data_IF_073814921858
#
_entry.id   IF_073814921858
#
_cell.length_a   1.000
_cell.length_b   1.000
_cell.length_c   1.000
_cell.angle_alpha   90.00
_cell.angle_beta   90.00
_cell.angle_gamma   90.00
#
_symmetry.space_group_name_H-M   'P 1'
#
loop_
_entity.id
_entity.type
_entity.pdbx_description
1 polymer ?
#
# COMPACT_ATOMS: atom_id res chain seq x y z
N UNK A 1 21.19 -1.39 6.46
CA UNK A 1 20.02 -1.45 5.82
C UNK A 1 19.24 -1.55 6.82
N UNK A 2 18.49 -0.43 6.77
CA UNK A 2 16.74 -0.35 7.31
C UNK A 2 15.81 -1.29 6.52
N UNK A 3 15.86 -2.43 7.09
CA UNK A 3 14.84 -3.11 6.71
C UNK A 3 13.27 -2.38 7.16
N UNK A 4 13.17 -1.30 5.89
CA UNK A 4 11.69 -0.95 5.61
C UNK A 4 10.71 -2.19 5.54
N UNK A 5 9.52 -2.16 6.65
CA UNK A 5 8.81 -3.26 6.14
C UNK A 5 7.93 -3.17 4.93
N UNK A 6 7.88 -4.38 4.39
CA UNK A 6 7.40 -4.48 3.29
C UNK A 6 5.70 -4.36 2.78
N UNK A 7 4.91 -3.21 2.50
CA UNK A 7 3.83 -2.88 2.36
C UNK A 7 2.99 -3.92 1.38
N UNK A 8 3.46 -4.79 0.36
CA UNK A 8 3.05 -6.04 0.08
C UNK A 8 2.95 -7.04 0.81
N UNK A 9 3.78 -7.47 1.56
CA UNK A 9 3.57 -8.63 2.55
C UNK A 9 3.05 -8.06 3.75
N UNK A 10 2.66 -6.90 4.19
CA UNK A 10 1.37 -5.90 4.81
C UNK A 10 -0.28 -6.30 4.59
N UNK A 11 0.20 -5.79 3.42
CA UNK A 11 -1.44 -6.43 2.20
C UNK A 11 -1.86 -7.64 2.39
N UNK A 12 -1.22 -8.56 2.09
CA UNK A 12 -1.04 -10.14 1.89
C UNK A 12 -0.99 -10.38 3.44
N UNK A 13 -1.20 -10.43 4.62
CA UNK A 13 -1.11 -10.73 6.38
C UNK A 13 -2.71 -10.15 6.52
N UNK A 14 -3.01 -8.78 5.67
CA UNK A 14 -4.28 -8.67 5.69
C UNK A 14 -5.50 -9.70 5.18
N UNK A 15 -5.28 -9.58 3.88
CA UNK A 15 -5.77 -10.56 3.21
C UNK A 15 -5.96 -12.06 3.39
N UNK A 16 -4.89 -12.31 4.56
CA UNK A 16 -5.08 -13.57 4.76
C UNK A 16 -6.12 -13.40 6.20
N UNK A 17 -6.34 -12.41 6.48
CA UNK A 17 -6.85 -12.43 7.45
C UNK A 17 -6.23 -11.96 9.31
N UNK A 18 -4.78 -11.69 9.02
CA UNK A 18 -3.96 -11.88 10.44
C UNK A 18 -4.01 -10.42 10.83
N UNK A 19 -4.78 -9.55 10.05
CA UNK A 19 -4.82 -8.26 10.50
C UNK A 19 -6.14 -7.69 10.38
N UNK A 20 -6.92 -6.77 11.18
CA UNK A 20 -7.97 -6.28 11.42
C UNK A 20 -8.24 -5.20 9.96
N UNK A 21 -8.92 -5.05 9.75
CA UNK A 21 -9.40 -4.01 8.96
C UNK A 21 -9.32 -2.89 8.86
N UNK A 22 -10.16 -1.83 10.41
CA UNK A 22 -8.81 -1.18 10.47
C UNK A 22 -8.00 -0.86 10.88
N UNK A 23 -6.86 -1.50 11.66
CA UNK A 23 -5.51 -1.52 11.90
C UNK A 23 -4.85 -1.30 10.31
N UNK A 24 -5.29 -2.20 9.14
CA UNK A 24 -4.83 -2.63 8.04
C UNK A 24 -4.79 -1.12 7.36
N UNK A 25 -6.18 -0.09 7.68
CA UNK A 25 -6.50 0.96 7.02
C UNK A 25 -6.15 2.63 7.79
N UNK A 26 -5.55 2.28 8.79
CA UNK A 26 -4.72 3.57 9.25
C UNK A 26 -3.42 3.34 9.36
N UNK A 27 -2.55 2.10 9.11
CA UNK A 27 -1.40 1.42 9.03
C UNK A 27 -0.90 2.23 7.62
N UNK A 28 -1.68 1.71 6.61
CA UNK A 28 -1.66 1.71 5.37
C UNK A 28 -1.44 3.41 5.36
N UNK A 29 -2.63 4.21 5.34
CA UNK A 29 -3.08 5.40 5.64
C UNK A 29 -1.46 6.01 6.30
N UNK A 30 -0.93 5.55 6.96
CA UNK A 30 -0.11 6.36 7.66
C UNK A 30 1.04 6.30 7.24
N UNK A 31 1.52 5.20 5.69
CA UNK A 31 2.69 4.17 5.28
C UNK A 31 3.18 5.62 4.73
N UNK A 32 4.70 5.81 4.81
CA UNK A 32 5.50 6.39 4.41
C UNK A 32 5.89 5.95 2.87
N UNK A 33 4.97 6.33 1.97
CA UNK A 33 5.31 5.75 0.37
C UNK A 33 6.05 7.05 -0.22
N UNK A 34 7.08 6.47 -1.12
CA UNK A 34 8.03 7.01 -2.40
C UNK A 34 7.69 7.10 -3.02
N UNK A 35 8.32 8.45 -3.88
CA UNK A 35 7.79 8.54 -5.08
C UNK A 35 8.08 6.78 -5.96
N UNK A 36 7.30 6.98 -6.39
CA UNK A 36 7.49 5.91 -8.60
C UNK A 36 9.07 6.37 -9.06
N UNK A 37 9.91 5.58 -9.02
CA UNK A 37 10.88 5.78 -9.92
C UNK A 37 10.77 4.78 -10.85
N UNK A 38 11.02 5.82 -12.43
CA UNK A 38 10.42 5.03 -13.59
C UNK A 38 11.93 4.68 -14.03
N UNK A 39 12.30 3.77 -13.71
CA UNK A 39 13.64 2.57 -14.31
C UNK A 39 13.32 2.19 -16.06
N UNK A 40 13.88 2.56 -16.53
CA UNK A 40 13.69 1.83 -17.83
C UNK A 40 14.10 0.46 -17.89
N UNK A 41 15.04 -0.16 -17.18
CA UNK A 41 15.33 -1.45 -17.31
C UNK A 41 14.27 -2.01 -15.93
N UNK A 42 13.14 -1.31 -15.40
CA UNK A 42 12.61 -2.53 -15.03
C UNK A 42 10.89 -1.50 -14.82
N UNK A 43 10.39 -1.53 -16.02
CA UNK A 43 9.26 -0.75 -16.60
C UNK A 43 8.04 -0.71 -15.35
N UNK A 44 8.12 -2.07 -14.64
CA UNK A 44 6.94 -1.50 -13.66
C UNK A 44 7.56 -1.39 -12.60
N UNK A 45 6.84 -0.84 -11.35
CA UNK A 45 7.55 -0.73 -9.98
C UNK A 45 7.80 -1.88 -9.53
N UNK A 46 7.62 -2.73 -9.63
CA UNK A 46 8.22 -3.99 -8.99
C UNK A 46 9.26 -3.86 -8.03
N UNK A 47 10.04 -3.43 -7.92
CA UNK A 47 11.13 -3.16 -7.01
C UNK A 47 11.08 -2.00 -5.97
N UNK A 48 9.83 -1.04 -5.92
CA UNK A 48 9.50 -0.55 -4.47
C UNK A 48 8.14 -1.28 -4.47
N UNK A 49 8.84 -1.10 -3.10
CA UNK A 49 7.03 -1.98 -2.52
C UNK A 49 6.60 -0.60 -1.64
N UNK A 50 6.99 0.08 -1.77
CA UNK A 50 6.44 1.63 -0.56
C UNK A 50 5.95 2.08 -1.66
N UNK A 51 4.68 2.12 -2.50
CA UNK A 51 4.11 3.21 -3.56
C UNK A 51 3.00 2.89 -3.29
N UNK A 52 2.26 4.17 -3.98
CA UNK A 52 0.70 3.93 -3.55
C UNK A 52 0.43 3.05 -5.11
N UNK A 53 1.33 3.04 -5.83
CA UNK A 53 0.56 1.78 -7.25
C UNK A 53 0.56 0.15 -6.87
N UNK A 54 1.43 -0.06 -5.59
CA UNK A 54 1.38 -1.09 -5.15
C UNK A 54 -0.11 -1.29 -4.06
N UNK A 55 -0.98 -0.06 -3.48
CA UNK A 55 -2.10 -0.35 -3.03
C UNK A 55 -3.02 -0.30 -4.57
N UNK A 56 -2.82 0.04 -5.60
CA UNK A 56 -3.70 -0.03 -7.04
C UNK A 56 -3.33 -1.54 -7.38
N UNK A 57 -2.49 -1.89 -7.23
CA UNK A 57 -1.94 -3.35 -7.78
C UNK A 57 -2.48 -4.52 -6.74
N UNK A 58 -2.44 -4.67 -5.33
CA UNK A 58 -3.40 -5.32 -4.47
C UNK A 58 -4.79 -4.80 -4.82
N UNK A 59 -5.33 -4.02 -5.01
CA UNK A 59 -6.95 -4.16 -5.49
C UNK A 59 -7.20 -4.88 -6.55
N UNK A 60 -5.98 -4.85 -7.64
CA UNK A 60 -6.40 -5.90 -9.00
C UNK A 60 -6.21 -6.94 -8.63
N UNK A 61 -5.27 -7.55 -7.59
CA UNK A 61 -5.25 -8.99 -7.13
C UNK A 61 -6.48 -9.15 -6.32
N UNK A 62 -7.57 -8.39 -5.53
CA UNK A 62 -8.37 -8.84 -4.82
C UNK A 62 -8.14 -9.25 -3.42
N UNK A 63 -6.84 -8.37 -2.90
CA UNK A 63 -6.47 -8.49 -1.97
C UNK A 63 -6.48 -7.27 -0.94
N UNK A 64 -7.16 -5.47 -1.63
CA UNK A 64 -7.97 -4.71 -1.41
C UNK A 64 -9.16 -4.87 -1.87
N UNK A 65 -10.36 -4.63 -1.32
CA UNK A 65 -11.62 -4.12 -1.92
C UNK A 65 -11.72 -2.49 -2.68
N UNK A 66 -12.49 -1.66 -3.46
CA UNK A 66 -12.63 -0.65 -3.91
C UNK A 66 -12.84 0.46 -2.78
N UNK A 67 -13.53 -0.13 -1.74
CA UNK A 67 -13.97 0.56 -0.36
C UNK A 67 -12.55 0.98 0.47
N UNK A 68 -11.85 0.04 0.49
CA UNK A 68 -10.86 0.04 1.92
C UNK A 68 -9.60 0.88 0.56
N UNK A 69 -9.58 1.04 -0.48
CA UNK A 69 -8.65 2.27 -1.39
C UNK A 69 -9.03 3.05 -1.21
N UNK A 70 -10.25 3.66 -1.27
CA UNK A 70 -11.13 4.61 -1.16
C UNK A 70 -10.98 5.38 -0.13
N UNK A 71 -10.60 4.62 1.58
CA UNK A 71 -10.67 5.13 2.72
C UNK A 71 -9.25 5.13 3.15
N UNK A 72 -8.09 4.34 2.23
CA UNK A 72 -6.91 4.57 2.83
C UNK A 72 -6.77 6.60 2.29
N UNK A 73 -7.07 6.58 0.95
CA UNK A 73 -7.09 7.82 0.32
C UNK A 73 -7.40 9.24 1.38
N UNK A 74 -8.69 8.71 2.07
CA UNK A 74 -9.39 9.59 2.66
C UNK A 74 -8.43 9.73 3.68
N UNK A 75 -8.15 9.11 3.98
CA UNK A 75 -7.53 9.04 5.74
C UNK A 75 -6.32 9.84 5.55
N UNK A 76 -5.53 9.41 4.23
CA UNK A 76 -4.66 10.28 4.19
C UNK A 76 -4.55 11.67 3.53
N UNK A 77 -5.74 11.99 2.92
CA UNK A 77 -5.81 13.40 2.30
C UNK A 77 -6.31 14.63 3.65
N UNK A 78 -6.73 13.78 4.32
CA UNK A 78 -7.10 14.36 6.02
C UNK A 78 -6.46 14.11 6.96
N UNK A 79 -5.00 13.81 6.83
CA UNK A 79 -3.95 14.07 7.77
C UNK A 79 -3.24 14.91 6.93
N UNK A 80 -3.01 15.26 5.67
CA UNK A 80 -2.05 15.73 5.07
C UNK A 80 -2.54 17.44 4.52
N UNK A 81 -3.40 17.93 5.06
CA UNK A 81 -4.52 18.69 5.58
C UNK A 81 -4.42 19.59 6.74
#
# INVERSE_FOLDING_TARGET
MTNEPSLRDYIRRYAAGEIPREEMLDTVASWRFEVEDWDEAHPEPSHQDNTLSVVAGERLLGRLTREDVEEIHRRRTSRDA
#
